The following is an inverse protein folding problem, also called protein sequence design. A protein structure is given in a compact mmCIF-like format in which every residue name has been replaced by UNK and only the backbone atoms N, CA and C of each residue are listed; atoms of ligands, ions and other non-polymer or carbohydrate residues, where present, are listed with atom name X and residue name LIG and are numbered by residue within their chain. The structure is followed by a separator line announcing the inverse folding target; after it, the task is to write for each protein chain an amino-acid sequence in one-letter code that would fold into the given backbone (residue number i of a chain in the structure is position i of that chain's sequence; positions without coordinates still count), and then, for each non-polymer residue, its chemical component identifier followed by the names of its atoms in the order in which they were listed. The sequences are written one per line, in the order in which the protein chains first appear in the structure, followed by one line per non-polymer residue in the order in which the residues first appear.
data_IF_554603586495
#
_entry.id   IF_554603586495
#
_cell.length_a   1.000
_cell.length_b   1.000
_cell.length_c   1.000
_cell.angle_alpha   90.00
_cell.angle_beta   90.00
_cell.angle_gamma   90.00
#
_symmetry.space_group_name_H-M   'P 1'
#
loop_
_entity.id
_entity.type
_entity.pdbx_description
1 polymer ?
#
# COMPACT_ATOMS: atom_id res chain seq x y z
N UNK A 1 -9.73 -55.67 -10.31
CA UNK A 1 -9.49 -56.88 -11.41
C UNK A 1 -8.72 -56.43 -12.53
N UNK A 2 -7.70 -55.56 -12.37
CA UNK A 2 -6.54 -55.07 -13.49
C UNK A 2 -5.42 -55.04 -13.09
N UNK A 3 -4.98 -55.94 -11.95
CA UNK A 3 -3.53 -56.46 -11.57
C UNK A 3 -3.12 -57.60 -12.47
N UNK A 4 -3.74 -58.72 -12.26
CA UNK A 4 -3.41 -60.09 -13.00
C UNK A 4 -2.88 -59.62 -14.42
N UNK A 5 -3.55 -59.23 -15.30
CA UNK A 5 -3.05 -58.65 -16.56
C UNK A 5 -1.35 -58.03 -16.89
N UNK A 6 -1.35 -57.05 -15.42
CA UNK A 6 -0.10 -56.26 -15.67
C UNK A 6 0.82 -57.16 -14.55
N UNK A 7 0.52 -57.87 -13.68
CA UNK A 7 1.54 -58.89 -13.03
C UNK A 7 2.29 -59.82 -14.46
N UNK A 8 1.37 -60.46 -15.17
CA UNK A 8 1.59 -61.63 -16.05
C UNK A 8 2.64 -61.24 -17.18
N UNK A 9 2.20 -59.56 -17.62
CA UNK A 9 3.20 -59.03 -18.92
C UNK A 9 4.21 -58.67 -17.85
N UNK A 10 4.01 -58.05 -16.65
CA UNK A 10 5.64 -58.24 -16.06
C UNK A 10 6.45 -59.24 -15.84
N UNK A 11 6.08 -60.30 -15.26
CA UNK A 11 6.57 -61.60 -15.42
C UNK A 11 7.17 -62.02 -16.79
N UNK A 12 6.21 -62.07 -17.84
CA UNK A 12 6.89 -62.29 -19.00
C UNK A 12 8.00 -61.54 -19.75
N UNK A 13 8.57 -60.02 -19.06
CA UNK A 13 9.42 -59.39 -19.65
C UNK A 13 10.74 -59.96 -18.71
N UNK A 14 10.55 -60.17 -17.46
CA UNK A 14 11.49 -60.42 -16.49
C UNK A 14 12.10 -62.10 -17.49
N UNK A 15 10.96 -62.52 -18.00
CA UNK A 15 11.62 -63.93 -18.16
C UNK A 15 12.48 -63.68 -19.81
N UNK A 16 11.91 -62.88 -20.32
CA UNK A 16 12.89 -62.35 -21.79
C UNK A 16 14.20 -61.77 -21.53
N UNK A 17 14.15 -60.94 -20.23
CA UNK A 17 15.02 -60.38 -20.29
C UNK A 17 16.40 -61.25 -19.30
N UNK A 18 16.08 -62.39 -18.63
CA UNK A 18 16.34 -63.37 -18.00
C UNK A 18 17.36 -64.60 -19.20
N UNK A 19 16.31 -64.42 -20.39
CA UNK A 19 17.34 -64.92 -21.63
C UNK A 19 17.66 -63.96 -22.62
N UNK A 20 18.01 -62.98 -22.67
CA UNK A 20 18.63 -62.17 -23.29
C UNK A 20 20.11 -61.73 -22.36
N UNK A 21 20.02 -62.01 -20.87
CA UNK A 21 20.99 -61.59 -20.28
C UNK A 21 22.03 -63.14 -19.86
N UNK A 22 21.69 -64.27 -20.63
CA UNK A 22 22.02 -65.50 -20.17
C UNK A 22 21.99 -65.90 -18.88
N UNK A 23 21.29 -65.44 -17.93
CA UNK A 23 20.83 -65.47 -16.70
C UNK A 23 20.13 -66.70 -16.35
N UNK A 24 18.97 -67.13 -16.95
CA UNK A 24 18.63 -68.43 -17.60
C UNK A 24 18.74 -69.19 -18.81
N UNK A 25 20.10 -70.30 -18.55
CA UNK A 25 20.04 -70.97 -19.48
C UNK A 25 18.48 -71.93 -19.69
N UNK A 26 18.50 -72.47 -20.92
CA UNK A 26 17.65 -73.38 -21.07
C UNK A 26 18.16 -74.60 -20.89
N UNK A 27 17.75 -74.72 -19.18
CA UNK A 27 18.08 -76.08 -18.75
C UNK A 27 16.87 -77.44 -19.21
N UNK A 28 17.17 -77.40 -20.94
CA UNK A 28 16.83 -79.27 -20.99
C UNK A 28 16.85 -80.21 -20.05
N UNK A 29 17.03 -79.91 -18.97
CA UNK A 29 17.65 -81.06 -18.19
C UNK A 29 16.08 -80.92 -16.77
N UNK A 30 14.64 -81.06 -17.62
CA UNK A 30 13.56 -81.81 -16.97
C UNK A 30 12.60 -82.07 -18.23
N UNK A 31 12.73 -83.58 -18.25
CA UNK A 31 11.60 -84.87 -18.91
C UNK A 31 11.43 -84.58 -19.69
N UNK A 32 11.32 -86.15 -20.20
CA UNK A 32 10.31 -86.71 -21.47
C UNK A 32 10.68 -86.21 -22.73
N UNK A 33 11.65 -86.31 -23.20
CA UNK A 33 11.94 -86.60 -24.90
C UNK A 33 12.13 -88.07 -24.87
N UNK A 34 11.66 -88.80 -25.01
CA UNK A 34 11.51 -90.51 -25.66
C UNK A 34 12.02 -90.07 -26.53
N UNK A 35 13.17 -90.78 -27.03
CA UNK A 35 14.16 -90.67 -27.96
C UNK A 35 13.29 -91.85 -28.99
N UNK A 36 12.29 -91.88 -29.11
CA UNK A 36 11.15 -92.76 -29.75
C UNK A 36 10.42 -92.37 -30.80
N UNK A 37 10.55 -91.30 -31.63
CA UNK A 37 9.78 -90.49 -32.83
C UNK A 37 10.84 -91.26 -33.75
N UNK A 38 10.76 -92.14 -35.12
CA UNK A 38 11.82 -92.93 -35.70
C UNK A 38 12.03 -92.26 -36.91
N UNK A 39 11.66 -91.02 -36.90
CA UNK A 39 11.77 -90.31 -38.33
C UNK A 39 11.87 -88.68 -38.48
N UNK A 40 12.88 -88.48 -37.57
CA UNK A 40 13.80 -87.19 -37.66
C UNK A 40 15.66 -87.44 -38.24
N UNK A 41 15.50 -87.13 -39.29
CA UNK A 41 17.08 -87.47 -40.08
C UNK A 41 17.83 -86.72 -38.67
N UNK A 42 17.68 -85.82 -38.13
CA UNK A 42 18.81 -85.30 -37.65
C UNK A 42 19.17 -85.25 -36.15
N UNK A 43 18.12 -86.59 -35.68
CA UNK A 43 18.01 -87.08 -34.13
C UNK A 43 18.41 -88.19 -34.38
N UNK A 44 18.53 -88.75 -34.96
CA UNK A 44 19.20 -90.31 -35.55
C UNK A 44 20.80 -90.19 -34.90
N UNK A 45 21.09 -89.09 -35.57
CA UNK A 45 22.40 -88.75 -35.28
C UNK A 45 23.19 -88.71 -33.95
N UNK A 46 21.99 -87.71 -33.05
CA UNK A 46 22.61 -87.58 -31.42
C UNK A 46 21.93 -89.08 -30.84
N UNK A 47 21.52 -89.85 -31.52
CA UNK A 47 21.46 -91.09 -30.70
C UNK A 47 21.82 -91.92 -31.49
N UNK A 48 22.74 -92.38 -31.80
CA UNK A 48 23.88 -92.81 -32.27
C UNK A 48 25.16 -92.47 -31.75
N UNK A 49 25.02 -91.36 -31.46
CA UNK A 49 26.48 -90.62 -30.31
C UNK A 49 26.14 -91.11 -29.47
N UNK A 50 25.21 -91.02 -28.87
CA UNK A 50 24.53 -91.19 -27.01
C UNK A 50 25.11 -93.03 -27.08
N UNK A 51 24.83 -93.64 -27.84
CA UNK A 51 25.15 -95.04 -27.68
C UNK A 51 26.60 -95.39 -27.99
N UNK A 52 27.35 -94.61 -28.92
CA UNK A 52 28.80 -94.63 -29.33
C UNK A 52 29.39 -94.26 -27.66
N UNK A 53 28.95 -93.67 -27.01
CA UNK A 53 29.76 -93.10 -25.71
C UNK A 53 28.97 -94.19 -24.68
N UNK A 54 28.31 -94.72 -24.95
CA UNK A 54 27.56 -95.55 -23.69
C UNK A 54 28.57 -96.95 -24.09
N UNK A 55 28.71 -96.93 -25.36
CA UNK A 55 29.27 -98.29 -25.38
C UNK A 55 31.03 -97.74 -25.64
N UNK A 56 31.71 -96.69 -25.93
CA UNK A 56 32.81 -96.38 -24.70
C UNK A 56 33.28 -96.77 -23.71
N UNK A 57 32.27 -96.05 -23.09
CA UNK A 57 32.24 -96.30 -21.30
C UNK A 57 32.29 -97.65 -20.96
N UNK A 58 31.17 -98.93 -21.56
CA UNK A 58 31.54 -100.32 -21.12
C UNK A 58 32.63 -100.92 -21.75
N UNK A 59 33.10 -100.45 -23.03
CA UNK A 59 34.57 -100.79 -22.93
C UNK A 59 35.18 -99.89 -22.79
N UNK A 60 36.00 -99.12 -21.66
CA UNK A 60 36.91 -98.68 -21.21
C UNK A 60 36.82 -99.03 -19.85
N UNK A 61 35.28 -99.76 -19.48
CA UNK A 61 35.69 -100.45 -18.15
C UNK A 61 35.89 -102.23 -18.24
N UNK A 62 36.19 -102.58 -19.34
CA UNK A 62 36.29 -103.44 -19.68
C UNK A 62 38.16 -104.19 -19.44
N UNK A 63 38.10 -105.68 -19.02
CA UNK A 63 39.91 -106.12 -19.32
C UNK A 63 40.24 -105.84 -20.13
N UNK A 64 41.79 -106.43 -20.49
CA UNK A 64 42.38 -106.01 -22.29
C UNK A 64 41.79 -107.26 -23.04
N UNK A 65 41.87 -108.64 -21.91
CA UNK A 65 41.65 -109.97 -22.65
C UNK A 65 40.55 -109.52 -22.68
N UNK A 66 39.48 -109.49 -21.95
CA UNK A 66 37.93 -109.62 -22.75
C UNK A 66 37.51 -108.81 -23.74
N UNK A 67 38.51 -107.16 -24.43
CA UNK A 67 38.21 -106.57 -24.77
C UNK A 67 38.99 -107.25 -26.55
N UNK A 68 40.37 -107.91 -26.22
CA UNK A 68 41.31 -108.17 -27.37
C UNK A 68 39.67 -109.49 -28.00
N UNK A 69 39.23 -110.22 -27.31
CA UNK A 69 38.44 -111.07 -27.23
C UNK A 69 37.42 -110.63 -27.89
N UNK A 70 36.75 -109.56 -28.14
CA UNK A 70 35.61 -108.96 -28.41
C UNK A 70 35.92 -108.71 -29.95
N UNK A 71 37.33 -108.10 -29.93
CA UNK A 71 37.97 -107.64 -31.26
C UNK A 71 38.20 -109.11 -31.89
N UNK A 72 38.63 -110.03 -31.99
CA UNK A 72 38.83 -110.93 -32.45
C UNK A 72 37.32 -111.29 -33.16
N UNK A 73 36.00 -111.56 -32.19
CA UNK A 73 34.88 -111.40 -33.42
C UNK A 73 34.24 -110.71 -34.06
N UNK A 74 35.23 -109.35 -34.29
CA UNK A 74 34.90 -108.75 -35.53
C UNK A 74 35.66 -108.93 -36.93
N UNK A 75 35.07 -109.31 -37.75
CA UNK A 75 35.66 -109.33 -39.18
C UNK A 75 36.32 -108.31 -39.56
N UNK A 76 37.98 -108.68 -39.91
CA UNK A 76 38.63 -107.79 -40.24
C UNK A 76 38.73 -106.50 -41.48
N UNK A 77 37.41 -106.85 -42.41
CA UNK A 77 37.06 -106.23 -43.20
C UNK A 77 36.07 -105.06 -42.82
N UNK A 78 35.88 -105.15 -41.86
CA UNK A 78 34.57 -104.37 -41.16
C UNK A 78 35.41 -103.61 -40.07
N UNK A 79 36.12 -103.63 -39.62
CA UNK A 79 36.98 -102.95 -38.96
C UNK A 79 38.38 -102.15 -39.68
N UNK A 80 38.34 -102.44 -40.77
CA UNK A 80 38.99 -101.32 -42.13
C UNK A 80 38.11 -100.89 -42.67
N UNK A 81 37.14 -101.07 -42.99
CA UNK A 81 35.87 -100.31 -43.64
C UNK A 81 35.23 -99.06 -42.39
N UNK A 82 35.61 -99.34 -41.06
CA UNK A 82 35.21 -98.46 -40.36
C UNK A 82 36.11 -97.54 -39.97
N UNK A 83 37.81 -97.88 -40.24
CA UNK A 83 39.13 -96.81 -39.89
C UNK A 83 38.81 -96.35 -41.29
N UNK A 84 38.96 -97.07 -42.71
CA UNK A 84 38.61 -96.17 -43.57
C UNK A 84 37.47 -94.88 -43.44
N UNK A 85 36.05 -95.20 -43.18
CA UNK A 85 35.29 -94.22 -42.54
C UNK A 85 35.23 -93.06 -41.67
N UNK A 86 36.37 -93.16 -40.89
CA UNK A 86 36.83 -92.32 -39.77
C UNK A 86 37.90 -91.76 -40.21
N UNK A 87 39.05 -92.45 -41.03
CA UNK A 87 39.82 -91.72 -41.63
C UNK A 87 39.78 -90.87 -43.16
N UNK A 88 38.41 -91.67 -43.49
CA UNK A 88 38.11 -90.91 -44.71
C UNK A 88 37.03 -89.84 -44.90
N UNK A 89 38.24 -88.86 -44.78
CA UNK A 89 37.60 -86.74 -45.01
C UNK A 89 36.14 -87.04 -44.88
N UNK A 90 35.61 -86.67 -43.76
CA UNK A 90 34.34 -86.39 -43.60
C UNK A 90 32.98 -86.10 -44.23
N UNK A 91 33.33 -86.02 -45.62
CA UNK A 91 32.76 -85.54 -47.14
C UNK A 91 31.09 -86.24 -46.80
N UNK A 92 30.39 -85.32 -46.14
CA UNK A 92 29.19 -85.43 -45.94
C UNK A 92 28.86 -84.44 -47.63
N UNK A 93 28.62 -85.26 -48.65
CA UNK A 93 27.72 -84.62 -49.67
C UNK A 93 28.86 -83.44 -50.66
N UNK A 94 29.83 -83.91 -51.83
CA UNK A 94 29.81 -83.40 -52.96
C UNK A 94 29.75 -81.78 -53.25
N UNK A 95 30.78 -81.52 -53.09
CA UNK A 95 31.34 -79.59 -54.04
C UNK A 95 32.43 -79.96 -54.25
N UNK A 96 32.71 -79.89 -55.69
CA UNK A 96 33.97 -79.95 -55.92
C UNK A 96 34.90 -78.30 -55.59
N UNK A 97 36.26 -78.89 -56.08
CA UNK A 97 37.28 -77.36 -55.17
C UNK A 97 36.68 -75.89 -56.02
N UNK A 98 35.97 -75.59 -56.45
CA UNK A 98 35.33 -74.15 -56.86
C UNK A 98 34.24 -74.11 -55.90
N UNK A 99 33.44 -75.07 -55.61
CA UNK A 99 32.09 -74.35 -54.44
C UNK A 99 32.94 -73.76 -52.74
N UNK A 100 34.40 -74.60 -52.31
CA UNK A 100 35.18 -73.14 -51.68
C UNK A 100 35.05 -72.00 -51.48
N UNK A 101 35.89 -71.92 -52.95
CA UNK A 101 35.96 -70.13 -52.69
C UNK A 101 34.65 -69.73 -53.39
N UNK A 102 33.48 -70.06 -53.22
CA UNK A 102 32.15 -69.05 -53.74
C UNK A 102 31.62 -69.21 -52.07
N UNK A 103 31.89 -70.01 -51.16
CA UNK A 103 31.54 -69.96 -49.64
C UNK A 103 32.17 -69.11 -49.42
N UNK A 104 33.75 -68.87 -49.23
CA UNK A 104 34.74 -68.07 -48.89
C UNK A 104 34.42 -66.33 -49.08
N UNK A 105 33.93 -66.37 -50.39
CA UNK A 105 34.22 -64.84 -50.99
C UNK A 105 32.67 -64.27 -50.38
N UNK A 106 31.15 -65.67 -50.17
CA UNK A 106 30.15 -65.04 -50.28
C UNK A 106 30.32 -64.90 -48.17
N UNK A 107 31.09 -65.55 -47.62
CA UNK A 107 31.37 -65.19 -46.16
C UNK A 107 32.28 -63.82 -46.11
N UNK A 108 33.24 -63.84 -46.91
CA UNK A 108 33.82 -62.34 -46.97
C UNK A 108 32.70 -61.00 -47.38
N UNK A 109 31.59 -61.17 -48.23
CA UNK A 109 30.53 -60.26 -48.15
C UNK A 109 29.85 -59.82 -47.38
N UNK A 110 29.69 -61.28 -46.33
CA UNK A 110 28.60 -61.06 -45.47
C UNK A 110 29.40 -60.16 -44.28
N UNK A 111 30.96 -60.78 -43.99
CA UNK A 111 31.61 -59.82 -42.93
C UNK A 111 32.23 -58.91 -43.52
N UNK A 112 32.08 -58.13 -44.23
CA UNK A 112 32.06 -56.34 -44.77
C UNK A 112 30.75 -55.86 -45.00
N UNK A 113 29.75 -56.29 -45.12
CA UNK A 113 27.95 -56.03 -45.00
C UNK A 113 28.25 -55.87 -43.38
N UNK A 114 28.47 -56.90 -42.56
CA UNK A 114 28.11 -56.79 -40.73
C UNK A 114 28.91 -55.91 -40.37
N UNK A 115 30.22 -55.12 -40.60
CA UNK A 115 30.95 -54.29 -40.48
C UNK A 115 30.77 -53.05 -40.21
N UNK A 116 30.52 -52.90 -42.08
CA UNK A 116 29.37 -51.94 -42.47
C UNK A 116 27.98 -51.74 -41.60
N UNK A 117 26.80 -52.62 -41.36
CA UNK A 117 26.04 -52.44 -40.27
C UNK A 117 26.55 -52.02 -38.84
N UNK A 118 27.45 -52.40 -38.56
CA UNK A 118 28.17 -51.82 -36.97
C UNK A 118 28.27 -50.47 -37.34
N UNK A 119 29.04 -50.25 -38.01
CA UNK A 119 29.15 -48.76 -37.98
C UNK A 119 27.83 -48.07 -38.44
N UNK A 120 27.16 -48.59 -38.83
CA UNK A 120 26.29 -47.49 -38.66
C UNK A 120 25.18 -47.17 -37.57
N UNK A 121 24.93 -48.14 -36.98
CA UNK A 121 24.22 -48.79 -36.02
C UNK A 121 25.18 -47.57 -34.55
N UNK A 122 26.71 -47.75 -34.90
CA UNK A 122 27.33 -46.95 -34.20
C UNK A 122 27.34 -45.53 -34.27
N UNK A 123 26.82 -45.27 -35.75
CA UNK A 123 26.51 -43.46 -36.27
C UNK A 123 25.04 -43.12 -35.33
N UNK A 124 24.04 -44.86 -35.69
CA UNK A 124 22.90 -43.98 -35.39
C UNK A 124 22.37 -43.79 -33.44
N UNK A 125 23.23 -45.16 -32.96
CA UNK A 125 23.48 -44.52 -31.56
C UNK A 125 24.63 -43.35 -31.06
N UNK A 126 25.21 -42.57 -31.37
CA UNK A 126 25.54 -41.52 -31.49
C UNK A 126 24.55 -40.34 -31.31
N UNK A 127 23.95 -40.62 -33.22
CA UNK A 127 22.68 -39.40 -32.95
C UNK A 127 21.96 -39.67 -32.02
N UNK A 128 21.05 -40.72 -31.82
CA UNK A 128 20.07 -40.77 -30.51
C UNK A 128 20.41 -39.96 -29.27
N UNK A 129 22.04 -40.58 -29.39
CA UNK A 129 22.58 -40.02 -27.68
C UNK A 129 22.56 -38.56 -27.69
N UNK A 130 22.88 -38.02 -28.65
CA UNK A 130 23.43 -36.40 -28.78
C UNK A 130 21.79 -35.92 -29.50
N UNK A 131 20.56 -36.48 -29.30
CA UNK A 131 19.67 -36.14 -29.78
C UNK A 131 18.92 -36.19 -27.99
N UNK A 132 19.29 -37.16 -27.18
CA UNK A 132 18.60 -36.96 -25.93
C UNK A 132 19.19 -36.17 -25.18
N UNK A 133 20.81 -36.05 -25.45
CA UNK A 133 21.20 -34.54 -24.59
C UNK A 133 20.67 -33.27 -24.61
N UNK A 134 20.30 -33.08 -26.23
CA UNK A 134 19.42 -31.91 -26.87
C UNK A 134 18.36 -32.12 -26.28
N UNK A 135 17.88 -32.95 -25.62
CA UNK A 135 16.16 -33.05 -25.04
C UNK A 135 16.27 -32.16 -23.60
N UNK A 136 17.46 -33.05 -23.00
CA UNK A 136 17.54 -32.55 -21.35
C UNK A 136 18.21 -31.18 -21.34
N UNK A 137 18.62 -30.33 -22.38
CA UNK A 137 19.31 -29.08 -22.42
C UNK A 137 17.83 -28.51 -22.48
N UNK A 138 17.16 -28.84 -23.17
CA UNK A 138 16.08 -27.89 -23.63
C UNK A 138 15.06 -28.73 -22.26
N UNK A 139 14.72 -29.18 -21.89
CA UNK A 139 14.18 -29.60 -20.45
C UNK A 139 14.17 -28.85 -19.68
N UNK A 140 15.95 -29.09 -19.52
CA UNK A 140 16.41 -28.01 -17.99
C UNK A 140 16.06 -26.15 -18.47
N UNK A 141 15.86 -25.59 -19.73
CA UNK A 141 16.01 -24.32 -20.35
C UNK A 141 14.32 -24.14 -19.88
N UNK A 142 13.55 -25.11 -20.33
CA UNK A 142 12.00 -24.95 -20.03
C UNK A 142 11.75 -24.67 -18.15
N UNK A 143 12.32 -25.51 -17.52
CA UNK A 143 12.30 -25.57 -16.23
C UNK A 143 13.10 -24.18 -15.42
N UNK A 144 13.90 -23.57 -15.72
CA UNK A 144 14.81 -22.22 -15.75
C UNK A 144 13.58 -20.73 -15.88
N UNK A 145 13.04 -21.21 -17.44
CA UNK A 145 12.49 -20.46 -17.55
C UNK A 145 10.80 -20.06 -16.85
N UNK A 146 10.91 -21.92 -16.63
CA UNK A 146 9.58 -21.65 -15.24
C UNK A 146 9.84 -21.20 -14.45
N UNK A 147 10.51 -21.26 -13.30
CA UNK A 147 10.93 -20.63 -12.16
C UNK A 147 10.92 -19.14 -12.29
N UNK A 148 11.90 -18.63 -13.65
CA UNK A 148 11.88 -17.11 -13.37
C UNK A 148 10.31 -16.90 -13.78
N UNK A 149 9.86 -17.30 -14.57
CA UNK A 149 8.47 -16.61 -14.77
C UNK A 149 7.43 -16.71 -13.36
N UNK A 150 7.80 -18.05 -12.66
CA UNK A 150 7.25 -17.84 -10.50
C UNK A 150 7.84 -16.73 -10.23
N UNK A 151 8.57 -16.25 -10.20
CA UNK A 151 9.59 -15.99 -9.39
C UNK A 151 9.42 -14.42 -9.94
N UNK A 152 8.87 -14.13 -11.08
CA UNK A 152 8.17 -12.36 -11.46
C UNK A 152 6.90 -12.53 -11.25
N UNK A 153 6.36 -13.36 -11.03
CA UNK A 153 4.83 -13.55 -10.91
C UNK A 153 4.56 -13.53 -9.75
N UNK A 154 5.40 -13.82 -8.98
CA UNK A 154 5.38 -13.33 -6.94
C UNK A 154 5.96 -12.20 -6.81
N UNK A 155 6.92 -11.80 -7.44
CA UNK A 155 7.17 -10.33 -7.52
C UNK A 155 5.84 -9.38 -7.45
N UNK A 156 5.26 -9.98 -8.87
CA UNK A 156 3.91 -8.76 -9.14
C UNK A 156 3.30 -8.82 -7.63
N UNK A 157 2.54 -10.42 -7.57
CA UNK A 157 1.76 -10.61 -6.79
C UNK A 157 2.33 -9.80 -5.38
N UNK A 158 3.20 -9.25 -4.93
CA UNK A 158 3.63 -8.52 -3.97
C UNK A 158 3.57 -7.27 -4.07
N UNK A 159 4.08 -6.80 -5.21
CA UNK A 159 3.85 -5.20 -5.84
C UNK A 159 1.62 -4.77 -5.15
N UNK A 160 1.24 -5.90 -5.80
CA UNK A 160 -0.05 -4.99 -5.62
C UNK A 160 -0.50 -5.59 -4.52
N UNK A 161 0.09 -6.14 -3.41
CA UNK A 161 -0.32 -6.27 -1.78
C UNK A 161 0.14 -4.82 -1.51
N UNK A 162 1.26 -4.10 -2.04
CA UNK A 162 1.61 -3.24 -1.07
C UNK A 162 1.30 -1.69 -1.83
N UNK A 163 1.25 -2.39 -3.13
CA UNK A 163 -0.20 -1.13 -3.68
C UNK A 163 -1.32 -0.79 -3.34
N UNK A 164 -2.30 -2.24 -2.94
CA UNK A 164 -3.01 -2.04 -2.12
C UNK A 164 -3.18 -1.66 -0.84
N UNK A 165 -2.40 -1.62 -0.37
CA UNK A 165 -2.21 -1.45 1.15
C UNK A 165 -1.57 0.29 0.94
N UNK A 166 -0.98 0.69 0.12
CA UNK A 166 -0.68 2.27 0.46
C UNK A 166 -2.00 2.92 -0.03
N UNK A 167 -2.83 2.58 -1.07
CA UNK A 167 -3.86 2.72 -1.62
C UNK A 167 -4.87 3.05 -0.79
N UNK A 168 -5.04 2.13 0.78
CA UNK A 168 -6.07 2.36 2.28
C UNK A 168 -5.61 3.39 2.69
N UNK A 169 -3.79 3.21 3.01
CA UNK A 169 -3.58 3.98 4.01
C UNK A 169 -3.61 5.84 3.51
N UNK A 170 -3.52 5.94 1.88
CA UNK A 170 -3.88 6.64 1.26
C UNK A 170 -5.10 7.78 1.30
N UNK A 171 -6.59 7.19 1.39
CA UNK A 171 -7.86 7.12 1.64
C UNK A 171 -8.06 7.21 3.10
N UNK A 172 -7.28 6.53 3.90
CA UNK A 172 -7.60 6.73 5.49
C UNK A 172 -7.33 8.13 5.69
N UNK A 173 -5.81 8.71 5.48
CA UNK A 173 -5.21 10.02 5.42
C UNK A 173 -6.13 10.81 4.66
N UNK A 174 -6.58 10.89 3.62
CA UNK A 174 -7.42 12.01 2.73
C UNK A 174 -9.01 12.06 4.32
N UNK A 175 -9.20 11.01 4.50
CA UNK A 175 -10.29 10.81 5.37
C UNK A 175 -10.07 11.77 6.33
N UNK A 176 -9.11 11.77 7.05
CA UNK A 176 -8.43 12.15 8.01
C UNK A 176 -8.61 13.96 8.15
N UNK A 177 -7.72 14.25 6.94
CA UNK A 177 -7.26 15.38 6.64
C UNK A 177 -9.08 16.14 6.45
N UNK A 178 -10.02 15.41 6.22
CA UNK A 178 -11.20 16.10 5.81
C UNK A 178 -12.21 16.33 6.98
N UNK A 179 -11.84 14.95 8.04
CA UNK A 179 -12.38 15.39 9.69
C UNK A 179 -11.71 16.44 10.11
N UNK A 180 -10.41 16.78 10.20
CA UNK A 180 -9.35 17.97 10.43
C UNK A 180 -10.26 19.54 10.04
N UNK A 181 -10.52 19.41 9.00
CA UNK A 181 -10.98 20.46 8.02
C UNK A 181 -12.21 20.45 9.03
N UNK A 182 -13.29 19.83 8.65
CA UNK A 182 -14.63 19.76 9.83
C UNK A 182 -14.08 20.51 10.67
N UNK A 183 -13.51 20.07 11.65
CA UNK A 183 -13.03 20.33 13.18
C UNK A 183 -12.76 21.90 12.95
N UNK A 184 -11.74 21.81 12.58
CA UNK A 184 -10.95 23.42 12.12
C UNK A 184 -12.11 24.48 11.85
N UNK A 185 -13.03 24.36 10.73
CA UNK A 185 -14.50 25.18 10.71
C UNK A 185 -15.39 25.27 11.58
N UNK A 186 -15.76 24.05 12.35
CA UNK A 186 -16.65 23.99 13.88
C UNK A 186 -16.01 25.09 14.85
N UNK A 187 -14.90 24.71 14.88
CA UNK A 187 -13.85 25.27 15.99
C UNK A 187 -13.65 27.16 15.39
N UNK A 188 -13.40 27.53 14.45
CA UNK A 188 -13.52 28.94 13.65
C UNK A 188 -14.87 29.16 14.03
N UNK A 189 -15.95 28.77 13.74
CA UNK A 189 -17.55 29.21 13.79
C UNK A 189 -17.67 29.38 15.39
N UNK A 190 -17.02 28.29 15.98
CA UNK A 190 -17.21 28.57 17.70
C UNK A 190 -16.90 29.83 18.23
N UNK A 191 -15.55 30.34 17.62
CA UNK A 191 -15.07 31.21 17.95
C UNK A 191 -15.21 32.60 17.63
N UNK A 192 -15.72 32.51 16.36
CA UNK A 192 -16.41 33.73 15.89
C UNK A 192 -17.92 34.41 16.33
N UNK A 193 -18.60 33.13 17.01
CA UNK A 193 -19.89 33.26 17.82
C UNK A 193 -19.38 33.71 19.12
N UNK A 194 -18.45 33.30 19.87
CA UNK A 194 -17.81 33.76 21.22
C UNK A 194 -17.59 35.18 20.99
N UNK A 195 -16.64 35.33 19.88
CA UNK A 195 -16.34 36.90 19.61
C UNK A 195 -17.62 37.86 19.60
N UNK A 196 -18.50 37.37 18.72
CA UNK A 196 -19.72 38.10 18.78
C UNK A 196 -20.91 37.97 20.26
N UNK A 197 -20.73 37.71 21.13
CA UNK A 197 -21.21 37.03 22.42
C UNK A 197 -20.30 38.15 23.72
N UNK A 198 -19.09 38.00 23.10
CA UNK A 198 -18.21 39.30 24.29
C UNK A 198 -18.50 40.47 23.52
N UNK A 199 -18.79 41.00 22.30
CA UNK A 199 -19.23 42.51 21.97
C UNK A 199 -20.45 42.74 22.64
N UNK A 200 -21.47 41.66 22.31
CA UNK A 200 -22.57 42.38 23.24
C UNK A 200 -22.78 42.41 24.28
N UNK A 201 -21.81 41.70 25.20
CA UNK A 201 -22.00 41.58 26.55
C UNK A 201 -21.74 42.92 26.96
N UNK A 202 -20.49 43.51 26.36
CA UNK A 202 -19.83 44.64 26.53
C UNK A 202 -20.39 45.61 26.32
N UNK A 203 -21.59 45.66 25.13
CA UNK A 203 -22.41 47.02 24.79
C UNK A 203 -23.12 47.02 25.74
N UNK A 204 -23.92 45.74 26.20
CA UNK A 204 -24.93 45.82 27.35
C UNK A 204 -24.35 46.24 28.75
N UNK A 205 -23.14 46.05 28.97
CA UNK A 205 -22.47 46.94 30.15
C UNK A 205 -22.58 48.25 29.92
N UNK A 206 -21.88 48.66 28.71
CA UNK A 206 -21.74 50.08 28.33
C UNK A 206 -23.09 50.85 28.49
N UNK A 207 -24.00 50.45 28.17
CA UNK A 207 -25.24 49.97 27.60
C UNK A 207 -26.31 50.74 29.56
N UNK A 208 -25.44 49.77 30.90
CA UNK A 208 -25.96 50.28 31.92
C UNK A 208 -25.59 50.95 32.38
N UNK A 209 -24.43 51.32 32.25
CA UNK A 209 -23.04 52.31 32.73
C UNK A 209 -23.84 53.98 32.45
N UNK A 210 -24.70 53.81 31.03
CA UNK A 210 -25.05 55.06 30.49
C UNK A 210 -26.37 55.46 31.30
N UNK A 211 -26.82 54.00 31.55
CA UNK A 211 -27.94 54.54 32.25
C UNK A 211 -28.15 54.77 33.65
N UNK A 212 -27.06 54.32 34.48
CA UNK A 212 -26.93 55.01 35.72
C UNK A 212 -26.81 56.14 35.80
N UNK A 213 -25.43 57.07 34.93
CA UNK A 213 -25.18 58.13 34.68
C UNK A 213 -26.15 58.82 34.67
N UNK A 214 -26.85 58.74 33.38
CA UNK A 214 -28.43 59.39 32.66
C UNK A 214 -29.49 59.63 34.24
N UNK A 215 -29.35 58.16 34.74
CA UNK A 215 -29.89 58.96 36.35
C UNK A 215 -29.69 59.42 37.51
N UNK A 216 -28.46 59.59 37.42
CA UNK A 216 -27.67 60.55 37.91
C UNK A 216 -27.64 62.40 37.79
N UNK A 217 -27.40 62.07 36.36
CA UNK A 217 -27.60 63.50 36.16
C UNK A 217 -28.84 63.68 36.19
N UNK A 218 -29.98 63.45 35.58
CA UNK A 218 -31.21 63.53 35.85
C UNK A 218 -31.75 63.70 37.69
N UNK A 219 -30.87 63.13 38.11
CA UNK A 219 -31.44 63.37 39.78
C UNK A 219 -30.57 65.02 40.46
N UNK A 220 -29.60 65.41 39.54
CA UNK A 220 -28.56 66.49 40.03
C UNK A 220 -29.61 67.46 39.09
N UNK A 221 -29.88 67.20 38.01
CA UNK A 221 -30.86 68.34 37.51
C UNK A 221 -32.23 68.72 37.91
N UNK A 222 -32.75 67.39 38.72
CA UNK A 222 -34.21 67.68 39.92
C UNK A 222 -33.89 68.59 41.04
N UNK A 223 -32.46 68.71 41.45
CA UNK A 223 -31.67 69.06 42.59
C UNK A 223 -31.50 70.75 41.92
N UNK A 224 -31.27 70.87 41.25
CA UNK A 224 -31.08 71.95 40.61
C UNK A 224 -32.35 73.32 40.28
N UNK A 225 -33.49 72.13 39.67
CA UNK A 225 -34.11 73.01 39.34
C UNK A 225 -35.35 73.32 40.90
N UNK A 226 -35.14 72.90 41.86
CA UNK A 226 -35.33 72.47 43.01
C UNK A 226 -34.68 73.73 43.83
N UNK A 227 -33.13 74.07 43.63
CA UNK A 227 -32.46 75.58 44.42
C UNK A 227 -32.66 76.54 43.15
N UNK A 228 -33.22 76.42 42.37
CA UNK A 228 -33.19 77.58 41.41
C UNK A 228 -34.91 78.01 41.58
N UNK A 229 -36.34 77.02 42.10
CA UNK A 229 -37.44 77.38 42.25
C UNK A 229 -37.18 78.10 44.11
N UNK A 230 -36.49 77.82 44.97
CA UNK A 230 -36.08 78.48 45.91
C UNK A 230 -35.91 79.71 46.01
N UNK A 231 -34.39 79.67 45.04
CA UNK A 231 -33.89 80.73 45.27
C UNK A 231 -34.84 81.96 44.22
N UNK A 232 -35.49 81.86 43.02
CA UNK A 232 -36.68 82.74 42.79
C UNK A 232 -37.60 82.96 43.63
N UNK A 233 -37.89 82.34 44.64
CA UNK A 233 -39.02 82.49 45.64
C UNK A 233 -38.54 83.56 46.22
N UNK A 234 -37.42 83.36 47.18
CA UNK A 234 -36.59 84.10 47.84
C UNK A 234 -36.27 85.73 46.96
N UNK A 235 -35.60 85.66 46.10
CA UNK A 235 -35.86 86.76 44.90
C UNK A 235 -37.49 87.48 45.01
N UNK A 236 -38.21 86.56 45.16
CA UNK A 236 -39.64 88.03 44.82
C UNK A 236 -39.91 88.34 46.26
N UNK A 237 -39.64 87.59 47.07
CA UNK A 237 -39.42 88.50 48.36
C UNK A 237 -38.95 89.37 49.36
N UNK A 238 -37.40 89.07 48.29
CA UNK A 238 -36.74 91.01 48.84
C UNK A 238 -37.20 91.72 47.72
N UNK A 239 -37.08 91.45 46.59
CA UNK A 239 -38.26 92.46 45.36
C UNK A 239 -39.20 93.15 46.18
N UNK A 240 -40.24 92.16 47.17
CA UNK A 240 -41.45 93.23 48.09
C UNK A 240 -40.90 93.51 48.84
N UNK A 241 -39.68 93.44 49.71
CA UNK A 241 -39.05 94.11 50.81
C UNK A 241 -38.48 95.41 50.67
N UNK A 242 -37.75 95.49 49.07
CA UNK A 242 -37.38 96.97 48.43
C UNK A 242 -38.30 97.52 47.91
N UNK A 243 -39.38 97.23 47.90
CA UNK A 243 -40.75 97.85 46.89
C UNK A 243 -41.56 98.53 48.56
N UNK A 244 -41.05 97.76 49.83
CA UNK A 244 -42.28 98.35 50.78
C UNK A 244 -40.57 99.43 51.32
N UNK A 245 -39.66 99.04 51.60
CA UNK A 245 -38.71 100.18 51.71
C UNK A 245 -38.52 101.38 50.99
N UNK A 246 -38.71 100.96 49.98
CA UNK A 246 -39.01 102.34 48.37
C UNK A 246 -40.02 102.89 49.13
N UNK A 247 -41.83 102.49 49.42
CA UNK A 247 -42.27 103.06 49.84
C UNK A 247 -42.56 103.79 51.52
N UNK A 248 -42.04 103.09 52.17
CA UNK A 248 -41.30 103.91 53.22
C UNK A 248 -40.59 104.97 53.07
N UNK A 249 -39.49 105.28 52.57
CA UNK A 249 -38.32 106.04 52.14
C UNK A 249 -39.48 107.26 51.61
N UNK A 250 -40.39 107.27 50.39
CA UNK A 250 -41.26 107.97 49.88
C UNK A 250 -41.87 108.61 51.04
N UNK A 251 -42.59 107.84 52.02
CA UNK A 251 -43.59 108.07 53.16
C UNK A 251 -42.56 109.32 53.86
N UNK A 252 -41.31 108.94 54.20
CA UNK A 252 -40.72 110.01 55.11
C UNK A 252 -40.15 110.86 54.56
N UNK A 253 -39.79 111.18 53.22
CA UNK A 253 -39.82 111.99 52.44
C UNK A 253 -40.27 113.11 52.05
N UNK A 254 -41.98 112.60 51.95
CA UNK A 254 -43.05 113.31 52.14
C UNK A 254 -42.80 113.98 53.40
N UNK A 255 -42.81 113.77 54.76
CA UNK A 255 -43.05 113.86 55.99
C UNK A 255 -41.75 114.47 56.35
N UNK A 256 -40.36 114.66 55.55
CA UNK A 256 -39.76 115.68 55.59
C UNK A 256 -39.85 116.81 54.92
N UNK A 257 -40.64 116.40 53.44
CA UNK A 257 -41.21 117.32 52.89
C UNK A 257 -42.33 118.14 53.48
N UNK A 258 -43.73 117.78 54.35
CA UNK A 258 -44.17 118.42 55.17
C UNK A 258 -43.79 118.72 56.73
N UNK A 259 -42.75 118.49 57.00
CA UNK A 259 -41.92 119.34 57.93
C UNK A 259 -41.21 120.83 57.13
N UNK A 260 -40.83 120.25 56.34
CA UNK A 260 -40.08 121.76 55.45
C UNK A 260 -40.91 122.60 55.31
N UNK A 261 -42.45 122.27 54.93
CA UNK A 261 -43.58 123.65 54.06
C UNK A 261 -44.29 123.85 55.59
N UNK A 262 -44.02 123.15 56.67
CA UNK A 262 -44.61 123.58 57.74
C UNK A 262 -43.41 125.18 58.44
N UNK A 263 -42.47 124.32 58.58
CA UNK A 263 -41.32 125.42 58.61
C UNK A 263 -41.23 126.63 57.29
N UNK A 264 -41.78 126.57 56.40
CA UNK A 264 -42.00 127.85 55.41
C UNK A 264 -43.02 128.97 55.90
N UNK A 265 -44.05 128.36 56.80
CA UNK A 265 -45.24 128.65 57.25
C UNK A 265 -44.93 129.62 58.42
N UNK A 266 -44.18 130.10 58.84
CA UNK A 266 -44.24 130.84 60.56
C UNK A 266 -42.82 131.32 59.91
N UNK A 267 -42.98 132.76 59.62
CA UNK A 267 -41.61 133.95 59.65
C UNK A 267 -42.42 135.03 60.76
N UNK A 268 -41.11 135.48 60.74
CA UNK A 268 -40.89 136.54 60.88
C UNK A 268 -39.37 137.60 60.89
N UNK A 269 -38.82 137.86 59.85
CA UNK A 269 -38.49 138.93 59.03
C UNK A 269 -37.47 139.64 60.15
N UNK A 270 -36.05 139.77 60.10
CA UNK A 270 -35.42 141.17 59.98
C UNK A 270 -34.28 141.14 59.07
N UNK A 271 -34.19 142.02 57.79
CA UNK A 271 -32.88 142.15 57.27
C UNK A 271 -31.94 142.85 57.43
N UNK A 272 -30.85 142.33 57.20
CA UNK A 272 -29.41 143.21 56.79
C UNK A 272 -28.80 144.29 57.13
N UNK A 273 -27.22 144.45 57.14
CA UNK A 273 -26.28 145.02 56.86
C UNK A 273 -25.01 144.05 57.00
N UNK A 274 -24.03 144.58 56.74
CA UNK A 274 -23.84 144.41 54.94
C UNK A 274 -22.65 144.52 54.89
N UNK A 275 -21.22 143.92 54.16
CA UNK A 275 -20.18 143.85 52.93
C UNK A 275 -18.96 144.09 53.58
N UNK A 276 -18.24 143.07 52.71
CA UNK A 276 -16.26 143.04 52.56
C UNK A 276 -15.84 142.32 53.22
N UNK A 277 -15.29 141.10 52.65
CA UNK A 277 -14.02 140.94 51.54
C UNK A 277 -13.62 139.69 51.13
N UNK A 278 -13.88 139.83 49.83
CA UNK A 278 -13.73 138.84 49.16
C UNK A 278 -12.92 137.09 49.19
N UNK A 279 -12.71 136.30 48.55
CA UNK A 279 -12.54 136.46 46.77
C UNK A 279 -12.21 134.80 46.50
N UNK A 280 -13.31 134.50 45.36
CA UNK A 280 -13.09 133.42 43.95
C UNK A 280 -13.15 132.22 44.48
N UNK A 281 -13.34 131.29 43.31
CA UNK A 281 -13.56 130.97 42.38
C UNK A 281 -13.88 129.48 41.97
N UNK A 282 -14.96 128.62 41.08
CA UNK A 282 -15.94 129.40 40.19
C UNK A 282 -16.22 128.03 39.69
N UNK A 283 -17.82 127.75 39.50
CA UNK A 283 -18.68 128.34 37.95
C UNK A 283 -18.56 127.03 37.82
N UNK A 284 -20.11 126.24 37.70
CA UNK A 284 -20.22 125.88 36.09
C UNK A 284 -20.07 124.39 35.44
N UNK A 285 -21.04 123.81 34.87
CA UNK A 285 -22.91 123.84 34.29
C UNK A 285 -23.31 122.61 35.09
N UNK A 286 -24.39 122.58 35.54
CA UNK A 286 -25.39 122.01 34.43
C UNK A 286 -25.29 121.17 32.99
N UNK A 287 -26.63 120.27 33.13
CA UNK A 287 -27.14 119.52 31.44
C UNK A 287 -26.29 118.28 31.52
N UNK A 288 -26.38 117.24 30.81
CA UNK A 288 -27.98 116.66 30.48
C UNK A 288 -27.94 115.38 29.79
N UNK A 289 -28.67 114.47 30.10
CA UNK A 289 -29.37 113.57 29.03
C UNK A 289 -28.67 112.77 27.97
N UNK A 290 -28.69 111.68 27.58
CA UNK A 290 -29.04 110.52 26.88
C UNK A 290 -28.23 110.32 25.93
N UNK A 291 -28.65 109.10 25.48
CA UNK A 291 -28.04 108.32 23.81
C UNK A 291 -26.37 107.45 24.22
N UNK A 292 -26.41 106.72 23.58
CA UNK A 292 -27.05 105.49 22.18
C UNK A 292 -25.68 104.48 22.15
N UNK A 293 -26.25 103.07 21.82
CA UNK A 293 -25.72 101.90 20.43
C UNK A 293 -24.49 102.67 20.41
N UNK A 294 -23.37 101.51 20.51
CA UNK A 294 -23.39 101.04 19.04
C UNK A 294 -21.75 100.69 19.06
N UNK A 295 -21.82 99.37 18.31
CA UNK A 295 -20.84 98.21 17.34
C UNK A 295 -19.35 99.05 18.13
N UNK A 296 -18.52 97.20 17.70
CA UNK A 296 -17.64 96.91 17.02
C UNK A 296 -17.06 96.00 17.42
N UNK A 297 -16.18 94.71 16.64
CA UNK A 297 -15.25 94.30 16.38
C UNK A 297 -14.82 92.97 17.74
N UNK A 298 -14.42 92.38 17.42
CA UNK A 298 -14.48 91.69 16.28
C UNK A 298 -14.05 89.95 16.35
N UNK A 299 -14.54 89.10 15.38
CA UNK A 299 -14.14 87.62 15.17
C UNK A 299 -13.15 86.73 15.75
N UNK A 300 -13.08 85.51 15.80
CA UNK A 300 -13.37 84.47 15.32
C UNK A 300 -13.07 83.40 15.19
N UNK A 301 -14.03 82.33 15.07
CA UNK A 301 -13.95 80.85 15.02
C UNK A 301 -12.28 80.61 14.32
N UNK A 302 -12.01 79.05 14.48
CA UNK A 302 -11.94 78.06 13.82
C UNK A 302 -11.10 76.78 14.26
N UNK A 303 -11.39 75.59 14.08
CA UNK A 303 -10.83 74.45 14.20
C UNK A 303 -9.35 74.22 14.36
N UNK A 304 -8.75 73.42 15.24
CA UNK A 304 -8.57 72.66 15.00
C UNK A 304 -8.29 71.08 15.46
#
# INVERSE_FOLDING_TARGET
MMSDASDMLAAALEQMDGIIAGSKALDYSNGLFDCQSPTSPFMGSLRALHLLEDLRSVLELMDTEERESLRCQIPDSTADSLVEWLHGHLSNGHISLSGSDHYQERLSRIETDKESLVLQVSVLTDQVEAQGEKIRDLDLCLDEHREKLNATEEMLQQELLCRTALETQKLELISEVSNLKLTLNNMEKDGLDFDRFRDSEDLILEMNELRYRLTEMESEKLQYEKKLKSTKEELTILRRQLEGRDGEMRRLQDETGFKVERLLNHEPNVHNVQNQVLIRLGDVDQNSYLDILSLNGDTRCVFY
#
